data_IF_999350375715
#
_entry.id   IF_999350375715
#
_cell.length_a   1.000
_cell.length_b   1.000
_cell.length_c   1.000
_cell.angle_alpha   90.00
_cell.angle_beta   90.00
_cell.angle_gamma   90.00
#
_symmetry.space_group_name_H-M   'P 1'
#
loop_
_entity.id
_entity.type
_entity.pdbx_description
1 polymer ?
#
# COMPACT_ATOMS: atom_id res chain seq x y z
N UNK A 1 -13.87 14.91 10.63
CA UNK A 1 -14.75 16.39 11.14
C UNK A 1 -14.86 16.89 12.44
N UNK A 2 -14.66 17.54 12.30
CA UNK A 2 -14.76 18.61 13.95
C UNK A 2 -15.80 18.28 14.73
N UNK A 3 -16.42 17.42 15.83
CA UNK A 3 -17.40 17.07 16.41
C UNK A 3 -16.77 17.23 17.95
N UNK A 4 -17.40 17.98 18.93
CA UNK A 4 -17.21 18.46 20.37
C UNK A 4 -17.45 17.71 20.94
N UNK A 5 -16.67 17.25 22.05
CA UNK A 5 -16.13 16.15 22.73
C UNK A 5 -17.23 16.37 23.30
N UNK A 6 -17.50 14.75 23.49
CA UNK A 6 -19.40 14.13 23.52
C UNK A 6 -20.34 14.29 22.95
N UNK A 7 -19.73 14.67 21.79
CA UNK A 7 -20.31 14.16 20.84
C UNK A 7 -20.89 13.36 20.07
N UNK A 8 -21.75 12.82 19.32
CA UNK A 8 -21.56 11.10 18.94
C UNK A 8 -21.45 12.11 17.37
N UNK A 9 -20.84 11.34 16.39
CA UNK A 9 -19.87 12.02 14.97
C UNK A 9 -21.33 11.55 14.27
N UNK A 10 -21.45 10.46 13.82
CA UNK A 10 -22.77 9.74 13.05
C UNK A 10 -23.70 10.99 13.50
N UNK A 11 -24.56 11.30 14.47
CA UNK A 11 -25.49 12.02 14.99
C UNK A 11 -25.51 13.33 14.53
N UNK A 12 -24.33 13.93 14.53
CA UNK A 12 -23.67 15.43 14.31
C UNK A 12 -23.67 15.15 12.88
N UNK A 13 -23.48 14.36 12.15
CA UNK A 13 -23.33 14.05 10.26
C UNK A 13 -24.84 13.85 10.05
N UNK A 14 -25.62 13.08 10.31
CA UNK A 14 -26.97 12.58 10.16
C UNK A 14 -27.52 14.64 10.13
N UNK A 15 -27.96 15.17 11.37
CA UNK A 15 -28.61 16.24 11.77
C UNK A 15 -27.73 17.19 10.76
N UNK A 16 -26.60 16.97 9.87
CA UNK A 16 -26.71 18.11 8.94
C UNK A 16 -26.85 18.29 7.72
N UNK A 17 -26.52 16.95 7.55
CA UNK A 17 -27.00 16.50 6.09
C UNK A 17 -28.58 16.34 6.02
N UNK A 18 -29.77 16.24 6.91
CA UNK A 18 -30.99 16.77 7.26
C UNK A 18 -31.35 18.00 7.26
N UNK A 19 -30.37 18.97 7.81
CA UNK A 19 -30.60 20.07 7.48
C UNK A 19 -30.67 20.81 6.43
N UNK A 20 -29.29 20.00 5.32
CA UNK A 20 -29.01 20.56 3.88
C UNK A 20 -29.79 20.19 3.00
N UNK A 21 -30.88 19.32 3.85
CA UNK A 21 -31.68 18.40 2.62
C UNK A 21 -30.77 17.33 1.58
N UNK A 22 -30.20 16.87 2.02
CA UNK A 22 -28.84 15.55 1.24
C UNK A 22 -29.89 14.75 0.87
N UNK A 23 -30.53 14.08 -0.25
CA UNK A 23 -31.13 13.02 -0.51
C UNK A 23 -30.17 11.90 -1.05
N UNK A 24 -28.91 12.35 -1.75
CA UNK A 24 -27.33 11.11 -2.44
C UNK A 24 -26.40 11.92 -1.91
N UNK A 25 -25.50 11.08 -0.81
CA UNK A 25 -23.91 11.17 -0.71
C UNK A 25 -23.34 10.03 -1.41
N UNK A 26 -22.27 10.71 -2.01
CA UNK A 26 -21.12 10.29 -2.18
C UNK A 26 -20.09 9.94 -1.09
N UNK A 27 -19.69 8.94 -0.95
CA UNK A 27 -18.13 9.28 -0.19
C UNK A 27 -16.96 8.24 -0.78
N UNK A 28 -15.92 9.16 -1.06
CA UNK A 28 -14.85 8.73 -1.91
C UNK A 28 -13.69 8.35 -0.76
N UNK A 29 -13.00 7.33 -0.86
CA UNK A 29 -11.53 7.42 0.27
C UNK A 29 -11.53 5.85 0.50
N UNK A 30 -10.38 5.57 1.68
CA UNK A 30 -9.96 4.58 2.09
C UNK A 30 -11.03 3.61 2.84
N UNK A 31 -10.52 2.63 3.63
CA UNK A 31 -11.36 1.54 4.44
C UNK A 31 -11.97 2.79 5.59
N UNK A 32 -11.29 3.51 6.15
CA UNK A 32 -11.68 4.48 7.45
C UNK A 32 -12.82 4.99 6.44
N UNK A 33 -13.01 5.58 5.36
CA UNK A 33 -14.22 6.48 4.62
C UNK A 33 -15.22 5.33 4.80
N UNK A 34 -15.12 3.96 3.87
CA UNK A 34 -16.12 3.34 3.45
C UNK A 34 -16.71 2.60 4.40
N UNK A 35 -15.93 2.45 5.77
CA UNK A 35 -16.23 1.97 7.06
C UNK A 35 -17.32 2.61 7.60
N UNK A 36 -16.62 4.37 7.70
CA UNK A 36 -17.38 5.11 7.83
C UNK A 36 -19.09 5.39 7.24
N UNK A 37 -19.14 5.33 5.91
CA UNK A 37 -20.23 5.70 5.57
C UNK A 37 -21.21 4.29 5.30
N UNK A 38 -20.27 3.00 5.68
CA UNK A 38 -21.60 2.30 6.47
C UNK A 38 -22.02 2.37 7.67
N UNK A 39 -21.34 2.57 8.35
CA UNK A 39 -21.53 3.17 9.94
C UNK A 39 -23.13 4.10 9.75
N UNK A 40 -22.97 5.43 8.45
CA UNK A 40 -23.78 6.38 8.83
C UNK A 40 -25.02 6.01 8.01
N UNK A 41 -24.67 5.07 7.29
CA UNK A 41 -25.99 4.68 5.84
C UNK A 41 -26.77 3.95 6.70
N UNK A 42 -26.63 2.65 7.81
CA UNK A 42 -27.15 2.31 8.72
C UNK A 42 -27.96 2.89 10.09
N UNK A 43 -26.93 3.70 10.71
CA UNK A 43 -27.96 5.25 11.36
C UNK A 43 -28.75 6.05 10.88
N UNK A 44 -28.46 5.95 9.39
CA UNK A 44 -29.58 6.85 8.65
C UNK A 44 -31.18 5.97 8.96
N UNK A 45 -30.21 4.56 8.54
CA UNK A 45 -31.93 3.95 7.91
C UNK A 45 -32.77 4.14 9.53
N UNK A 46 -31.76 3.54 10.48
CA UNK A 46 -32.53 3.03 11.74
C UNK A 46 -33.22 4.44 12.47
N UNK A 47 -32.74 6.00 12.09
CA UNK A 47 -33.44 6.58 12.52
C UNK A 47 -34.73 7.50 11.56
N UNK A 48 -34.82 6.43 10.75
CA UNK A 48 -35.82 6.65 9.82
C UNK A 48 -35.92 8.10 8.39
N UNK A 49 -34.25 7.76 8.36
CA UNK A 49 -33.96 9.06 7.04
C UNK A 49 -33.37 8.18 5.82
N UNK A 50 -34.28 8.46 4.89
CA UNK A 50 -33.76 7.74 3.22
C UNK A 50 -33.27 8.76 2.64
N UNK A 51 -31.68 8.41 3.25
CA UNK A 51 -30.26 8.81 2.39
C UNK A 51 -29.59 7.88 1.28
N UNK A 52 -29.23 8.00 0.20
CA UNK A 52 -28.99 6.57 -0.40
C UNK A 52 -27.48 7.36 0.16
N UNK A 53 -26.55 6.43 0.21
CA UNK A 53 -25.16 6.38 0.33
C UNK A 53 -24.49 5.23 -0.68
N UNK A 54 -23.52 6.12 -1.99
CA UNK A 54 -22.89 5.59 -2.64
C UNK A 54 -21.01 5.37 -2.24
N UNK A 55 -20.36 4.68 -2.00
CA UNK A 55 -19.07 5.11 -1.67
C UNK A 55 -18.32 4.33 -3.17
N UNK A 56 -16.81 4.89 -3.14
CA UNK A 56 -16.01 4.81 -3.66
C UNK A 56 -14.80 4.49 -3.37
N UNK A 57 -14.08 3.36 -3.54
CA UNK A 57 -12.77 2.66 -2.85
C UNK A 57 -11.69 3.45 -3.42
N UNK A 58 -11.42 4.76 -2.90
CA UNK A 58 -9.97 5.71 -3.50
C UNK A 58 -8.61 5.15 -2.18
N UNK A 59 -8.14 4.30 -2.73
CA UNK A 59 -6.55 4.18 -1.63
C UNK A 59 -5.67 3.32 -2.50
N UNK A 60 -4.41 3.81 -2.39
CA UNK A 60 -3.43 3.19 -2.89
C UNK A 60 -2.84 1.63 -2.08
N UNK A 61 -3.21 1.71 -0.55
CA UNK A 61 -2.88 0.75 0.29
C UNK A 61 -3.94 -0.58 -0.21
N UNK A 62 -4.69 -0.43 -0.99
CA UNK A 62 -5.65 -1.88 -1.79
C UNK A 62 -5.68 -2.84 -0.61
N UNK A 63 -6.20 -2.42 1.03
CA UNK A 63 -6.84 -2.84 2.22
C UNK A 63 -8.14 -3.09 2.17
N UNK A 64 -8.85 -3.05 1.36
CA UNK A 64 -10.88 -3.31 1.59
C UNK A 64 -11.43 -4.34 0.97
N UNK A 65 -12.11 -5.24 2.03
CA UNK A 65 -12.20 -6.18 1.50
C UNK A 65 -13.86 -5.89 1.28
N UNK A 66 -14.67 -6.41 0.01
CA UNK A 66 -13.81 -7.76 -0.60
C UNK A 66 -13.76 -7.13 -2.09
N UNK A 67 -12.77 -6.32 -2.20
CA UNK A 67 -12.31 -5.31 -3.67
C UNK A 67 -11.22 -6.05 -4.15
N UNK A 68 -11.01 -6.59 -5.33
CA UNK A 68 -10.30 -6.93 -6.49
C UNK A 68 -9.30 -6.13 -6.70
N UNK A 69 -9.86 -4.49 -6.81
CA UNK A 69 -8.90 -3.18 -7.30
C UNK A 69 -9.70 -2.26 -6.44
N UNK A 70 -8.63 -1.10 -6.06
CA UNK A 70 -9.09 0.01 -5.54
C UNK A 70 -8.32 0.87 -6.43
N UNK A 71 -9.36 2.42 -6.36
CA UNK A 71 -8.89 3.53 -7.10
C UNK A 71 -7.61 3.72 -6.77
N UNK A 72 -6.62 4.12 -8.09
CA UNK A 72 -5.59 4.75 -7.60
C UNK A 72 -4.88 3.48 -7.10
N UNK A 73 -4.17 2.81 -6.83
CA UNK A 73 -3.70 1.56 -6.59
C UNK A 73 -2.58 0.94 -7.41
N UNK A 74 -3.21 0.92 -9.02
CA UNK A 74 -2.12 1.00 -10.27
C UNK A 74 -1.79 2.27 -10.70
N UNK A 75 -2.02 3.55 -10.57
CA UNK A 75 -1.18 4.36 -10.35
C UNK A 75 -0.24 4.73 -9.49
N UNK A 76 -0.38 3.96 -8.08
CA UNK A 76 0.87 4.13 -6.93
C UNK A 76 1.44 3.43 -7.61
N UNK A 77 1.59 1.93 -7.67
CA UNK A 77 2.64 1.26 -8.10
C UNK A 77 3.37 1.28 -9.28
N UNK A 78 2.95 2.25 -10.08
CA UNK A 78 3.74 2.43 -11.38
C UNK A 78 4.51 3.87 -11.27
N UNK A 79 4.06 4.46 -10.56
CA UNK A 79 4.70 6.11 -10.11
C UNK A 79 5.99 5.51 -9.04
N UNK A 80 5.69 4.63 -7.86
CA UNK A 80 6.28 3.64 -6.79
C UNK A 80 8.20 3.56 -7.84
N UNK A 81 7.63 2.36 -9.30
CA UNK A 81 8.42 1.84 -10.06
C UNK A 81 9.10 2.93 -10.54
N UNK A 82 8.52 3.96 -11.31
CA UNK A 82 9.31 5.03 -11.82
C UNK A 82 10.20 6.26 -11.00
N UNK A 83 9.83 6.31 -9.40
CA UNK A 83 10.44 6.96 -8.24
C UNK A 83 11.54 6.33 -8.05
N UNK A 84 11.60 4.70 -7.85
CA UNK A 84 12.94 3.91 -7.40
C UNK A 84 13.62 3.79 -8.88
N UNK A 85 12.99 3.83 -10.18
CA UNK A 85 14.01 3.66 -11.60
C UNK A 85 14.92 4.69 -11.39
N UNK A 86 14.61 6.15 -10.45
CA UNK A 86 15.64 7.57 -11.04
C UNK A 86 16.43 7.04 -10.02
N UNK A 87 16.23 6.46 -8.71
CA UNK A 87 17.07 6.21 -7.64
C UNK A 87 18.32 4.98 -7.53
N UNK A 88 18.00 4.24 -8.04
CA UNK A 88 18.45 2.94 -7.92
C UNK A 88 19.99 3.64 -9.18
N UNK A 89 19.49 4.21 -10.15
CA UNK A 89 21.09 5.12 -10.75
C UNK A 89 22.09 5.33 -9.76
N UNK A 90 21.63 5.70 -8.27
CA UNK A 90 22.62 5.66 -7.21
C UNK A 90 23.59 4.54 -7.49
N UNK A 91 23.58 3.59 -7.79
CA UNK A 91 24.06 2.22 -7.68
C UNK A 91 25.22 2.44 -8.33
N UNK A 92 25.31 3.24 -9.42
CA UNK A 92 26.61 3.17 -10.51
C UNK A 92 27.28 4.66 -10.22
N UNK A 93 27.19 5.06 -8.82
CA UNK A 93 27.90 6.32 -7.84
C UNK A 93 29.04 5.95 -6.94
N UNK A 94 28.71 4.65 -6.05
CA UNK A 94 29.27 4.38 -5.42
C UNK A 94 29.37 2.69 -5.09
N UNK A 95 30.84 2.41 -4.56
CA UNK A 95 30.77 0.36 -3.97
C UNK A 95 30.05 0.05 -3.31
N UNK A 96 29.27 -0.60 -2.58
CA UNK A 96 28.52 -1.46 -1.33
C UNK A 96 27.39 -0.69 -1.08
N UNK A 97 26.60 0.17 -2.10
CA UNK A 97 25.19 0.76 -2.01
C UNK A 97 24.03 -0.53 -1.50
N UNK A 98 23.44 0.06 -0.46
CA UNK A 98 22.15 -0.73 0.15
C UNK A 98 21.29 0.87 -0.66
N UNK A 99 19.89 0.42 -1.04
CA UNK A 99 18.92 1.09 -1.33
C UNK A 99 17.65 -0.02 -0.85
N UNK A 100 16.96 0.99 0.36
CA UNK A 100 16.05 0.66 0.39
C UNK A 100 14.54 1.60 0.09
N UNK A 101 13.80 0.96 -0.80
CA UNK A 101 12.89 1.88 -1.38
C UNK A 101 11.67 1.50 -0.46
N UNK A 102 11.03 2.17 0.23
CA UNK A 102 10.01 1.82 1.76
C UNK A 102 8.73 2.45 0.67
N UNK A 103 7.66 1.03 0.72
CA UNK A 103 6.37 1.62 0.17
C UNK A 103 5.26 2.16 1.14
N UNK A 104 4.11 2.54 0.70
CA UNK A 104 3.13 2.63 1.62
C UNK A 104 2.59 1.07 2.29
N UNK A 105 1.64 1.02 2.69
CA UNK A 105 0.73 -0.10 2.90
C UNK A 105 1.14 -1.14 4.37
N UNK A 106 0.64 -0.44 4.97
CA UNK A 106 0.73 -0.56 6.77
C UNK A 106 0.48 -2.47 7.20
N UNK A 107 -0.77 -2.86 6.63
CA UNK A 107 -1.43 -3.77 6.69
C UNK A 107 -1.04 -4.68 5.77
N UNK A 108 -1.18 -4.25 4.33
CA UNK A 108 -1.22 -4.87 2.91
C UNK A 108 0.40 -4.73 2.05
N UNK A 109 0.51 -5.70 1.88
CA UNK A 109 1.87 -5.65 0.97
C UNK A 109 2.03 -5.51 -0.62
N UNK A 110 0.21 -5.51 -0.87
CA UNK A 110 0.09 -5.32 -2.23
C UNK A 110 0.69 -4.80 -2.77
N UNK A 111 0.61 -2.96 -2.23
CA UNK A 111 1.39 -1.99 -3.41
C UNK A 111 3.12 -2.16 -3.21
N UNK A 112 3.56 -2.49 -2.44
CA UNK A 112 5.12 -3.21 -2.70
C UNK A 112 5.48 -3.92 -3.92
N UNK A 113 4.80 -5.20 -3.21
CA UNK A 113 4.35 -6.36 -4.24
C UNK A 113 4.30 -5.74 -5.99
N UNK A 114 3.52 -5.21 -5.83
CA UNK A 114 3.01 -4.44 -7.69
C UNK A 114 3.82 -3.41 -7.40
N UNK A 115 4.44 -2.30 -7.07
CA UNK A 115 5.63 -1.94 -7.82
C UNK A 115 6.82 -2.29 -7.77
N UNK A 116 7.43 -3.10 -7.38
CA UNK A 116 8.06 -4.21 -7.72
C UNK A 116 8.14 -5.09 -8.56
N UNK A 117 6.84 -5.55 -9.00
CA UNK A 117 6.31 -5.70 -10.19
C UNK A 117 6.52 -5.01 -11.31
N UNK A 118 5.86 -4.00 -11.39
CA UNK A 118 5.87 -2.66 -12.46
C UNK A 118 7.09 -2.51 -13.07
N UNK A 119 7.81 -2.49 -11.62
CA UNK A 119 9.70 -2.05 -11.69
C UNK A 119 9.88 -2.96 -12.62
N UNK A 120 10.53 -4.35 -11.87
CA UNK A 120 11.05 -5.13 -12.69
C UNK A 120 10.43 -5.38 -14.47
N UNK A 121 9.41 -5.23 -14.70
CA UNK A 121 9.02 -4.70 -16.44
C UNK A 121 9.81 -4.22 -16.96
N UNK A 122 10.33 -2.47 -16.06
CA UNK A 122 10.47 -2.07 -17.00
C UNK A 122 12.11 -2.10 -16.93
N UNK A 123 12.83 -2.79 -15.92
CA UNK A 123 14.13 -2.80 -15.78
C UNK A 123 14.30 -3.81 -16.99
N UNK A 124 13.44 -5.09 -17.67
CA UNK A 124 13.65 -5.72 -18.63
C UNK A 124 13.14 -5.25 -19.92
N UNK A 125 12.62 -4.18 -19.82
CA UNK A 125 12.42 -3.82 -21.02
C UNK A 125 13.50 -2.08 -21.37
N UNK A 126 14.63 -2.06 -20.35
CA UNK A 126 15.69 -1.21 -20.80
C UNK A 126 16.24 -1.70 -21.23
N UNK A 127 17.66 -0.87 -21.80
CA UNK A 127 18.42 -1.10 -22.68
C UNK A 127 20.08 -0.63 -21.95
N UNK A 128 20.74 -1.71 -21.79
CA UNK A 128 21.91 -1.63 -20.98
C UNK A 128 22.99 -1.94 -22.29
N UNK A 129 24.30 -1.03 -21.63
CA UNK A 129 24.96 -1.32 -22.38
C UNK A 129 26.39 -1.88 -21.69
N UNK A 130 26.35 -3.16 -21.96
CA UNK A 130 27.25 -3.78 -20.89
C UNK A 130 29.19 -3.90 -21.86
N UNK A 131 29.28 -3.32 -22.58
CA UNK A 131 30.73 -2.95 -23.60
C UNK A 131 30.90 -1.83 -22.47
N UNK A 132 30.27 -0.73 -22.05
CA UNK A 132 30.66 0.07 -21.21
C UNK A 132 30.51 -0.14 -19.21
N UNK A 133 30.62 -1.64 -18.95
CA UNK A 133 30.20 -1.94 -17.70
C UNK A 133 28.99 -1.40 -17.21
N UNK A 134 28.55 -1.30 -17.85
CA UNK A 134 26.36 -0.67 -17.66
C UNK A 134 25.63 -2.23 -18.08
N UNK A 135 26.02 -3.15 -17.32
CA UNK A 135 24.98 -4.15 -17.00
C UNK A 135 23.36 -3.74 -16.16
N UNK A 136 22.69 -5.15 -16.07
CA UNK A 136 21.16 -5.19 -15.30
C UNK A 136 21.61 -5.71 -14.05
N UNK A 137 22.54 -5.96 -13.80
CA UNK A 137 23.07 -6.66 -12.65
C UNK A 137 22.33 -5.84 -11.05
N UNK A 138 23.24 -4.23 -11.34
CA UNK A 138 22.88 -3.10 -10.28
C UNK A 138 21.45 -2.86 -10.28
N UNK A 139 20.74 -2.84 -11.26
CA UNK A 139 19.62 -2.37 -11.00
C UNK A 139 18.67 -3.24 -10.79
N UNK A 140 18.45 -4.95 -10.49
CA UNK A 140 17.99 -5.97 -9.90
C UNK A 140 17.43 -5.62 -8.68
N UNK A 141 16.11 -6.05 -8.39
CA UNK A 141 15.65 -6.16 -7.01
C UNK A 141 16.14 -7.03 -6.61
N UNK A 142 16.53 -6.81 -5.20
CA UNK A 142 17.51 -8.52 -4.38
C UNK A 142 16.43 -8.70 -3.25
N UNK A 143 15.50 -8.11 -2.28
CA UNK A 143 14.51 -8.38 -1.68
C UNK A 143 13.17 -7.59 -1.84
N UNK A 144 12.19 -8.42 -1.33
CA UNK A 144 10.80 -7.46 -1.37
C UNK A 144 10.60 -7.94 0.26
N UNK A 145 9.89 -7.08 1.15
CA UNK A 145 9.28 -7.39 2.72
C UNK A 145 7.91 -6.93 1.91
N UNK A 146 7.26 -7.83 3.16
CA UNK A 146 6.02 -7.15 3.00
C UNK A 146 5.40 -7.65 4.56
N UNK A 147 4.20 -7.08 4.92
CA UNK A 147 3.81 -7.76 6.12
C UNK A 147 3.30 -8.77 6.65
N UNK A 148 2.86 -9.32 5.56
CA UNK A 148 2.23 -11.00 5.03
C UNK A 148 3.52 -11.80 5.60
N UNK A 149 4.38 -11.70 5.07
CA UNK A 149 5.91 -12.97 5.69
C UNK A 149 6.51 -12.51 6.11
N UNK A 150 6.64 -13.37 7.25
CA UNK A 150 7.38 -13.17 8.63
C UNK A 150 9.04 -13.91 7.41
N UNK A 151 10.26 -13.36 8.14
CA UNK A 151 11.63 -13.78 7.64
C UNK A 151 12.38 -13.89 8.55
N UNK A 152 13.56 -14.32 8.72
CA UNK A 152 14.74 -14.61 9.04
C UNK A 152 15.63 -14.06 8.93
N UNK A 153 15.85 -12.82 9.24
CA UNK A 153 17.01 -11.53 9.36
C UNK A 153 18.55 -12.50 9.20
N UNK A 154 18.58 -13.96 9.28
CA UNK A 154 20.11 -13.95 9.63
C UNK A 154 20.23 -14.79 8.14
N UNK A 155 19.21 -15.34 7.80
CA UNK A 155 19.25 -16.01 6.65
C UNK A 155 19.18 -14.90 5.69
N UNK A 156 18.44 -14.05 5.65
CA UNK A 156 18.45 -12.66 4.49
C UNK A 156 19.66 -12.05 4.55
N UNK A 157 20.24 -11.77 5.52
CA UNK A 157 21.92 -11.13 5.81
C UNK A 157 22.63 -11.79 5.31
N UNK A 158 23.26 -13.24 5.43
CA UNK A 158 23.63 -14.12 4.79
C UNK A 158 23.10 -14.23 3.16
N UNK A 159 22.76 -14.24 2.51
CA UNK A 159 21.65 -14.00 1.15
C UNK A 159 22.15 -12.90 0.67
N UNK A 160 21.41 -11.73 1.10
CA UNK A 160 22.06 -10.75 0.96
C UNK A 160 23.64 -9.82 0.79
N UNK A 161 24.20 -10.22 1.70
CA UNK A 161 25.60 -10.18 2.00
C UNK A 161 26.70 -11.06 0.52
N UNK A 162 26.32 -12.43 0.44
CA UNK A 162 26.75 -12.65 -0.81
C UNK A 162 26.27 -11.90 -2.37
N UNK A 163 25.11 -11.18 -2.27
CA UNK A 163 24.68 -10.46 -3.80
C UNK A 163 25.74 -9.26 -3.74
N UNK A 164 25.47 -8.37 -2.49
CA UNK A 164 26.66 -7.68 -2.17
C UNK A 164 28.42 -7.31 -2.69
N UNK A 165 28.61 -8.44 -2.37
CA UNK A 165 30.28 -8.48 -2.28
C UNK A 165 30.23 -9.49 -4.03
N UNK A 166 29.08 -9.76 -4.85
CA UNK A 166 29.39 -10.14 -6.16
C UNK A 166 28.62 -8.60 -7.13
N UNK A 167 28.30 -7.96 -6.62
CA UNK A 167 27.56 -7.12 -7.73
C UNK A 167 27.91 -5.14 -7.09
N UNK A 168 28.18 -5.11 -5.97
CA UNK A 168 28.71 -4.10 -4.84
C UNK A 168 27.28 -3.55 -4.77
N UNK A 169 26.27 -4.39 -4.74
CA UNK A 169 24.97 -3.30 -4.69
C UNK A 169 23.38 -4.32 -4.23
N UNK A 170 22.72 -3.63 -3.32
CA UNK A 170 21.54 -4.24 -2.92
C UNK A 170 20.40 -3.71 -2.96
N UNK A 171 19.56 -3.27 -3.88
CA UNK A 171 18.18 -3.22 -3.93
C UNK A 171 16.99 -3.89 -2.95
N UNK A 172 16.28 -3.10 -1.76
CA UNK A 172 15.01 -3.78 -1.19
C UNK A 172 13.76 -3.20 -1.86
N UNK A 173 12.60 -3.74 -2.00
CA UNK A 173 11.37 -3.55 -1.71
C UNK A 173 10.89 -3.50 -0.33
N UNK A 174 10.50 -2.49 0.35
CA UNK A 174 10.11 -2.70 1.54
C UNK A 174 8.63 -1.99 1.81
N UNK A 175 7.59 -3.01 2.18
CA UNK A 175 6.72 -2.28 3.16
C UNK A 175 6.56 -1.39 4.56
N UNK A 176 6.21 -0.66 4.64
CA UNK A 176 6.26 0.24 5.58
C UNK A 176 5.46 -0.83 6.44
N UNK A 177 4.69 -1.80 6.83
CA UNK A 177 4.33 -2.86 7.75
C UNK A 177 5.24 -3.37 7.70
N UNK A 178 6.26 -3.58 6.91
CA UNK A 178 6.87 -5.17 6.91
C UNK A 178 7.85 -5.22 8.36
N UNK A 179 8.01 -6.67 9.41
CA UNK A 179 8.74 -5.92 10.16
C UNK A 179 8.64 -5.60 11.55
N UNK A 180 7.59 -4.71 11.37
CA UNK A 180 6.90 -4.35 12.55
C UNK A 180 7.02 -4.57 13.63
N UNK A 181 6.27 -6.21 13.92
CA UNK A 181 6.22 -7.06 15.18
C UNK A 181 7.31 -7.07 15.85
N UNK A 182 9.04 -7.34 15.00
CA UNK A 182 10.07 -7.49 15.01
C UNK A 182 10.62 -6.26 15.90
N UNK A 183 10.39 -5.18 15.16
CA UNK A 183 10.85 -4.07 15.77
C UNK A 183 9.98 -3.43 17.33
N UNK A 184 8.70 -3.72 17.20
CA UNK A 184 7.87 -3.38 18.54
C UNK A 184 8.56 -4.27 19.93
N UNK A 185 8.93 -5.69 19.63
CA UNK A 185 9.93 -6.23 20.00
C UNK A 185 11.23 -6.02 20.81
N UNK A 186 11.72 -5.54 19.84
CA UNK A 186 13.08 -4.57 20.22
C UNK A 186 12.79 -3.62 21.38
N UNK A 187 12.07 -2.71 20.91
CA UNK A 187 11.15 -1.65 21.74
C UNK A 187 11.34 -1.90 23.15
N UNK A 188 10.17 -2.61 23.14
CA UNK A 188 10.10 -3.20 24.32
C UNK A 188 10.91 -3.94 25.25
N UNK A 189 11.74 -4.68 24.58
CA UNK A 189 13.16 -5.42 25.37
C UNK A 189 14.07 -4.37 25.68
N UNK A 190 14.14 -2.77 25.22
CA UNK A 190 15.05 -1.71 25.51
C UNK A 190 14.24 -1.16 27.21
N UNK A 191 12.58 -1.58 26.73
CA UNK A 191 11.92 -0.32 27.54
C UNK A 191 11.88 0.30 27.38
N UNK A 192 11.46 1.15 25.92
CA UNK A 192 11.04 1.83 25.08
C UNK A 192 9.48 2.20 24.71
N UNK A 193 8.85 3.56 25.10
CA UNK A 193 7.52 3.40 24.87
C UNK A 193 7.26 3.10 23.18
N UNK A 194 5.86 2.34 22.80
CA UNK A 194 5.78 2.45 21.60
C UNK A 194 4.36 3.54 20.96
N UNK A 195 5.20 4.11 20.08
CA UNK A 195 4.19 5.71 19.85
C UNK A 195 2.68 5.23 19.35
N UNK A 196 1.53 5.63 19.43
CA UNK A 196 0.55 4.83 18.77
C UNK A 196 -0.57 5.95 18.83
N UNK A 197 -1.32 6.18 17.95
CA UNK A 197 -2.38 7.04 17.59
C UNK A 197 -3.53 7.45 18.24
N UNK A 198 -4.06 7.89 18.10
CA UNK A 198 -5.76 8.38 18.72
C UNK A 198 -6.17 7.10 18.44
N UNK A 199 -6.08 6.00 17.19
CA UNK A 199 -7.02 5.16 17.03
C UNK A 199 -6.73 3.83 17.43
N UNK A 200 -5.43 4.02 18.55
CA UNK A 200 -4.18 2.66 19.14
C UNK A 200 -3.17 1.83 18.02
N UNK A 201 -3.06 2.37 16.80
CA UNK A 201 -2.71 2.27 15.65
C UNK A 201 -0.51 2.56 15.82
N UNK A 202 0.48 1.84 15.58
CA UNK A 202 1.41 2.25 15.89
C UNK A 202 1.81 3.15 14.89
N UNK A 203 2.51 4.33 15.30
CA UNK A 203 3.03 5.18 14.65
C UNK A 203 4.18 4.79 13.59
N UNK A 204 4.04 4.90 12.34
CA UNK A 204 4.93 3.70 11.75
C UNK A 204 6.09 5.16 11.07
N UNK A 205 5.67 6.20 11.03
CA UNK A 205 6.95 7.68 10.94
C UNK A 205 7.59 7.43 12.17
N UNK A 206 7.13 7.27 13.07
CA UNK A 206 7.68 7.52 14.10
C UNK A 206 9.12 6.14 15.01
N UNK A 207 8.13 5.08 14.79
CA UNK A 207 9.35 3.87 14.81
C UNK A 207 10.35 3.49 13.44
N UNK A 208 9.99 4.25 12.62
CA UNK A 208 10.61 4.38 11.01
C UNK A 208 11.38 3.14 10.31
N UNK A 209 10.07 1.82 9.68
CA UNK A 209 10.90 0.61 9.22
C UNK A 209 12.14 0.41 8.45
N UNK A 210 11.58 1.76 7.59
CA UNK A 210 13.09 1.61 6.65
C UNK A 210 14.20 1.82 7.34
N UNK A 211 14.17 2.74 8.36
CA UNK A 211 15.66 2.85 9.00
C UNK A 211 16.17 1.81 9.85
N UNK A 212 15.05 1.32 10.42
CA UNK A 212 15.62 0.17 11.52
C UNK A 212 16.21 -0.84 10.32
N UNK A 213 15.45 -1.51 9.09
CA UNK A 213 16.18 -1.91 8.23
C UNK A 213 17.65 -2.06 7.84
N UNK A 214 17.49 -0.58 7.44
CA UNK A 214 18.69 0.11 7.06
C UNK A 214 19.98 0.08 7.90
N UNK A 215 19.54 -0.29 9.55
CA UNK A 215 20.59 -0.20 10.41
C UNK A 215 21.14 -1.66 10.55
N UNK A 216 20.35 -2.29 10.09
CA UNK A 216 20.70 -3.55 10.28
C UNK A 216 21.56 -4.32 9.14
N UNK A 217 20.85 -4.02 7.80
CA UNK A 217 21.81 -4.45 7.15
C UNK A 217 22.56 -4.09 6.60
N UNK A 218 22.84 -2.68 6.43
CA UNK A 218 23.88 -2.17 6.34
C UNK A 218 25.06 -2.27 6.83
N UNK A 219 25.21 -2.69 8.39
CA UNK A 219 26.09 -3.27 9.43
C UNK A 219 26.31 -4.92 8.84
N UNK A 220 25.31 -5.61 8.54
CA UNK A 220 25.18 -7.05 8.14
C UNK A 220 26.39 -7.43 6.37
N UNK A 221 25.67 -6.32 5.95
CA UNK A 221 26.19 -6.45 3.93
C UNK A 221 27.35 -5.58 4.27
N UNK A 222 28.20 -4.40 5.13
CA UNK A 222 29.45 -3.97 5.29
C UNK A 222 28.86 -3.04 4.13
N UNK A 223 27.61 -2.44 4.24
CA UNK A 223 27.33 -1.50 3.29
C UNK A 223 27.88 -0.31 3.19
N UNK A 224 29.05 0.36 2.48
CA UNK A 224 29.88 1.76 2.37
C UNK A 224 28.64 2.95 2.38
N UNK A 225 27.53 2.68 1.76
CA UNK A 225 26.88 3.45 1.40
C UNK A 225 25.17 3.57 1.64
N UNK A 226 24.53 3.71 2.18
CA UNK A 226 23.08 3.55 2.78
C UNK A 226 22.20 4.34 2.05
N UNK A 227 20.99 4.38 1.25
CA UNK A 227 19.89 5.17 1.02
C UNK A 227 18.70 4.97 1.54
N UNK A 228 17.51 4.98 1.99
CA UNK A 228 16.09 4.83 2.02
C UNK A 228 15.78 6.16 1.82
N UNK A 229 14.52 5.31 0.97
CA UNK A 229 13.76 6.37 0.32
C UNK A 229 12.59 6.20 0.05
N UNK A 230 11.37 6.78 0.43
CA UNK A 230 9.93 6.64 0.66
C UNK A 230 9.07 6.86 -0.55
N UNK A 231 8.73 6.39 -1.34
CA UNK A 231 7.64 6.87 -2.42
C UNK A 231 6.01 7.49 -1.92
N UNK A 232 5.89 7.16 -0.76
CA UNK A 232 4.37 7.60 0.00
C UNK A 232 3.92 8.65 -1.12
N UNK A 233 4.06 9.94 -0.78
CA UNK A 233 3.72 11.30 -1.23
C UNK A 233 3.52 11.41 -2.94
N UNK A 234 4.88 10.89 -3.48
CA UNK A 234 5.13 11.37 -4.84
C UNK A 234 4.25 10.19 -5.39
N UNK A 235 3.48 8.73 -5.39
CA UNK A 235 3.22 7.91 -5.30
C UNK A 235 1.56 7.86 -5.24
N UNK A 236 0.88 8.81 -4.03
CA UNK A 236 -0.56 9.19 -3.52
C UNK A 236 -0.94 10.07 -4.24
N UNK A 237 0.32 11.63 -5.04
CA UNK A 237 -0.32 12.65 -5.21
C UNK A 237 -0.22 12.92 -7.05
N UNK A 238 0.28 11.44 -7.66
CA UNK A 238 0.18 11.33 -9.13
C UNK A 238 -0.58 11.62 -10.30
N UNK A 239 -0.60 11.92 -10.90
CA UNK A 239 -1.55 11.56 -11.84
C UNK A 239 -1.91 10.55 -12.23
N UNK A 240 -3.40 10.08 -12.18
CA UNK A 240 -3.92 9.10 -12.44
C UNK A 240 -3.20 8.15 -13.79
N UNK A 241 -2.91 7.38 -13.79
CA UNK A 241 -2.78 6.42 -14.81
C UNK A 241 -4.32 5.98 -16.13
N UNK A 242 -4.06 5.32 -16.98
CA UNK A 242 -4.94 5.02 -18.12
C UNK A 242 -5.68 3.96 -17.56
N UNK A 243 -5.06 3.07 -16.91
CA UNK A 243 -5.82 2.11 -16.21
C UNK A 243 -7.24 2.61 -14.94
N UNK A 244 -6.31 3.03 -14.02
CA UNK A 244 -7.23 3.37 -13.19
C UNK A 244 -8.33 4.73 -13.78
N UNK A 245 -7.79 5.38 -14.86
CA UNK A 245 -8.75 6.57 -15.42
C UNK A 245 -10.07 6.00 -15.58
N UNK A 246 -9.95 4.53 -16.34
CA UNK A 246 -10.64 3.78 -17.21
C UNK A 246 -11.84 3.43 -15.76
N UNK A 247 -11.29 2.64 -14.75
CA UNK A 247 -11.72 1.97 -13.74
C UNK A 247 -12.76 3.27 -12.68
N UNK A 248 -11.70 4.46 -12.50
CA UNK A 248 -12.92 5.54 -11.97
C UNK A 248 -13.74 6.04 -12.97
N UNK A 249 -13.98 6.33 -14.12
CA UNK A 249 -15.03 6.29 -15.11
C UNK A 249 -16.39 5.15 -15.32
N UNK A 250 -15.89 4.43 -14.83
CA UNK A 250 -16.59 2.86 -14.75
C UNK A 250 -17.21 3.14 -14.02
N UNK A 251 -16.47 2.93 -12.45
CA UNK A 251 -17.16 3.36 -11.25
C UNK A 251 -17.90 4.54 -11.26
N UNK A 252 -17.93 5.45 -11.43
CA UNK A 252 -18.33 6.79 -11.16
C UNK A 252 -20.00 7.00 -11.72
N UNK A 253 -19.84 5.91 -13.37
CA UNK A 253 -21.11 5.94 -14.13
C UNK A 253 -22.10 4.88 -12.83
N UNK A 254 -21.88 3.97 -12.83
CA UNK A 254 -22.22 2.77 -12.03
C UNK A 254 -22.46 3.48 -10.31
N UNK A 255 -21.85 3.95 -9.66
CA UNK A 255 -22.38 4.97 -8.45
C UNK A 255 -23.18 5.71 -9.03
N UNK A 256 -23.48 6.87 -9.77
CA UNK A 256 -24.63 7.36 -10.44
C UNK A 256 -26.13 7.08 -10.73
N UNK A 257 -25.66 5.63 -11.40
CA UNK A 257 -26.95 4.51 -11.99
C UNK A 257 -27.52 4.41 -10.31
N UNK A 258 -26.85 3.51 -9.67
CA UNK A 258 -27.01 3.17 -8.13
C UNK A 258 -27.80 4.39 -7.13
N UNK A 259 -27.14 5.29 -7.21
CA UNK A 259 -27.35 6.69 -6.63
C UNK A 259 -28.82 7.00 -6.66
N UNK A 260 -29.71 6.93 -8.10
CA UNK A 260 -30.51 7.05 -9.00
C UNK A 260 -31.56 6.15 -8.55
N UNK A 261 -31.37 4.92 -9.05
CA UNK A 261 -32.28 3.82 -8.62
C UNK A 261 -32.53 3.66 -6.60
N UNK A 262 -31.78 4.51 -6.00
CA UNK A 262 -31.78 4.94 -4.64
C UNK A 262 -31.28 3.55 -3.62
N UNK A 263 -30.01 2.99 -4.51
CA UNK A 263 -29.62 1.76 -4.05
C UNK A 263 -28.45 2.11 -3.27
N UNK A 264 -27.80 1.92 -1.84
CA UNK A 264 -26.39 2.30 -0.57
C UNK A 264 -25.80 0.52 -1.12
N UNK A 265 -24.53 1.49 -1.32
CA UNK A 265 -23.23 -0.26 -0.88
C UNK A 265 -22.27 1.33 -1.26
N UNK A 266 -21.35 0.38 -1.30
CA UNK A 266 -19.66 0.27 -2.09
C UNK A 266 -19.86 -0.07 -3.39
N UNK A 267 -19.10 0.80 -4.83
CA UNK A 267 -18.93 0.35 -5.99
C UNK A 267 -17.49 0.14 -6.25
N UNK A 268 -17.20 -1.05 -6.59
CA UNK A 268 -16.28 -2.04 -6.31
C UNK A 268 -16.56 -3.13 -7.45
N UNK A 269 -14.99 -3.52 -7.94
CA UNK A 269 -14.85 -4.64 -8.34
C UNK A 269 -14.73 -6.08 -7.46
N UNK A 270 -15.72 -6.54 -7.22
CA UNK A 270 -16.32 -7.89 -6.12
C UNK A 270 -15.50 -9.02 -6.22
N UNK A 271 -14.44 -9.70 -5.25
CA UNK A 271 -13.83 -10.76 -5.54
C UNK A 271 -15.20 -11.69 -5.52
N UNK A 272 -15.76 -12.36 -4.61
CA UNK A 272 -16.64 -13.10 -4.63
C UNK A 272 -18.12 -13.37 -5.89
N UNK A 273 -17.44 -12.14 -6.68
CA UNK A 273 -18.32 -12.22 -8.18
C UNK A 273 -17.46 -12.34 -8.75
N UNK A 274 -16.18 -12.94 -9.38
CA UNK A 274 -15.29 -12.38 -10.07
C UNK A 274 -14.58 -11.68 -10.55
N UNK A 275 -14.56 -10.55 -9.86
CA UNK A 275 -14.11 -9.66 -10.62
C UNK A 275 -15.41 -8.30 -11.00
N UNK A 276 -16.21 -8.95 -10.90
CA UNK A 276 -17.21 -8.24 -11.99
C UNK A 276 -17.84 -6.38 -11.35
N UNK A 277 -17.56 -5.36 -11.74
CA UNK A 277 -17.66 -4.09 -11.37
C UNK A 277 -19.33 -4.17 -10.86
N UNK A 278 -19.59 -3.90 -9.49
CA UNK A 278 -20.58 -3.88 -9.04
C UNK A 278 -21.04 -3.46 -8.03
N UNK A 279 -22.53 -2.57 -7.27
CA UNK A 279 -22.70 -2.07 -5.60
C UNK A 279 -22.83 -3.48 -5.09
N UNK A 280 -21.54 -3.13 -4.41
CA UNK A 280 -21.17 -4.40 -2.87
C UNK A 280 -22.15 -3.61 -1.85
N UNK A 281 -23.03 -4.16 -0.57
CA UNK A 281 -23.19 -4.23 0.30
C UNK A 281 -22.29 -3.89 1.48
N UNK A 282 -22.67 -2.68 2.36
CA UNK A 282 -21.98 -2.09 3.32
C UNK A 282 -21.57 -2.82 4.39
N UNK A 283 -22.31 -4.10 4.65
CA UNK A 283 -22.23 -5.06 5.31
C UNK A 283 -21.26 -5.74 4.95
N UNK A 284 -20.74 -6.04 3.83
CA UNK A 284 -19.96 -6.82 3.65
C UNK A 284 -17.93 -6.46 3.45
N UNK A 285 -18.53 -5.08 3.42
CA UNK A 285 -17.06 -4.04 3.49
C UNK A 285 -16.35 -3.90 4.90
N UNK A 286 -14.82 -3.90 4.62
CA UNK A 286 -13.92 -4.47 5.70
C UNK A 286 -12.70 -3.99 5.37
N UNK A 287 -12.11 -3.23 6.61
CA UNK A 287 -10.75 -3.18 6.37
C UNK A 287 -9.47 -3.96 6.72
N UNK A 288 -8.02 -3.69 6.22
CA UNK A 288 -7.21 -4.38 6.76
C UNK A 288 -7.37 -5.84 5.93
N UNK A 289 -8.00 -5.70 4.82
CA UNK A 289 -7.76 -7.24 3.52
C UNK A 289 -6.09 -7.30 3.78
N UNK A 290 -5.54 -8.35 3.73
CA UNK A 290 -4.05 -8.57 3.63
C UNK A 290 -3.63 -9.08 1.82
N UNK A 291 -2.74 -8.62 1.58
CA UNK A 291 -2.53 -9.71 0.08
C UNK A 291 -2.35 -10.58 0.42
N UNK A 292 -2.79 -11.26 -0.72
CA UNK A 292 -2.58 -12.88 -1.31
C UNK A 292 -0.94 -13.35 -1.45
N UNK A 293 0.22 -12.83 -0.64
CA UNK A 293 1.74 -13.40 -1.07
C UNK A 293 1.88 -14.83 -1.82
N UNK A 294 0.73 -15.33 -1.98
CA UNK A 294 0.74 -16.96 -2.58
C UNK A 294 0.24 -16.43 -3.87
N UNK A 295 0.14 -15.24 -4.48
CA UNK A 295 -0.02 -15.23 -5.88
C UNK A 295 0.79 -15.73 -6.42
N UNK A 296 0.39 -16.37 -7.87
CA UNK A 296 1.56 -17.15 -8.97
C UNK A 296 2.73 -15.76 -9.19
N UNK A 297 2.19 -14.41 -9.67
CA UNK A 297 2.98 -13.83 -9.92
C UNK A 297 4.53 -13.17 -9.07
N UNK A 298 3.86 -13.04 -7.97
CA UNK A 298 4.51 -12.73 -6.38
C UNK A 298 5.67 -13.52 -6.35
N UNK A 299 4.82 -15.33 -6.27
CA UNK A 299 5.95 -16.23 -5.91
C UNK A 299 7.15 -16.58 -6.84
N UNK A 300 7.06 -16.22 -8.34
CA UNK A 300 7.43 -16.46 -9.41
C UNK A 300 8.89 -15.30 -9.39
N UNK A 301 8.55 -14.02 -8.84
CA UNK A 301 9.10 -12.35 -8.33
C UNK A 301 10.40 -12.82 -7.49
N UNK A 302 10.10 -13.47 -6.31
CA UNK A 302 10.32 -14.38 -4.97
C UNK A 302 11.69 -15.09 -5.32
N UNK A 303 11.04 -16.36 -6.19
CA UNK A 303 12.15 -17.11 -6.62
C UNK A 303 13.01 -16.71 -7.60
N UNK A 304 12.79 -15.73 -8.40
CA UNK A 304 13.69 -15.30 -9.05
C UNK A 304 15.03 -14.22 -8.61
N UNK A 305 14.46 -13.98 -7.58
CA UNK A 305 15.60 -13.20 -6.91
C UNK A 305 16.34 -13.80 -5.76
N UNK A 306 15.74 -15.56 -5.50
CA UNK A 306 16.15 -16.39 -4.71
C UNK A 306 15.75 -16.31 -3.14
N UNK A 307 14.80 -15.57 -3.11
CA UNK A 307 14.50 -15.26 -1.55
C UNK A 307 13.23 -15.97 -1.41
N UNK A 308 13.65 -16.97 -0.55
CA UNK A 308 12.35 -18.01 0.45
C UNK A 308 11.63 -16.97 1.10
N UNK A 309 10.33 -17.86 1.69
CA UNK A 309 9.51 -17.54 2.22
C UNK A 309 8.46 -18.08 3.11
#
# INVERSE_FOLDING_TARGET
GYVKEGEDPLKVAAEQLKRDNVDILHTIGGDDTNTMAAQLSNYLKDNNYELTVVGLPKTGDHDVYPLVQTLGAWTAAEQGAIFFENIVNENTTSTRQLIIHEVMGRNCGYLTAQTALEYNNRVKNKVFLPELLIDDDKWGIDAIYIPEIDFDFQLEAKRLKKIMDKKDGVNIFLSEGAGVEAIIREMESNGEEIPRDAFGHVKLDEINPGQWFAKRFSKALNAEKTLVQKSGYFARSAKSNDRDLQLIKNSAQLAVKYALDQESGLVGMDMDENGELLLIDFNRIKGEKPFDHKEKWFVDILRSIGQSY
#
